data_IF_940853812435
#
_entry.id   IF_940853812435
#
_cell.length_a   1.000
_cell.length_b   1.000
_cell.length_c   1.000
_cell.angle_alpha   90.00
_cell.angle_beta   90.00
_cell.angle_gamma   90.00
#
_symmetry.space_group_name_H-M   'P 1'
#
loop_
_entity.id
_entity.type
_entity.pdbx_description
1 polymer ?
#
# COMPACT_ATOMS: atom_id res chain seq x y z
N UNK A 1 48.47 32.01 -22.90
CA UNK A 1 47.41 32.53 -23.37
C UNK A 1 47.30 30.63 -24.22
N UNK A 2 46.60 30.01 -23.22
CA UNK A 2 46.18 28.44 -23.47
C UNK A 2 44.56 28.38 -23.17
N UNK A 3 44.02 28.82 -23.45
CA UNK A 3 42.46 28.20 -23.11
C UNK A 3 41.89 26.41 -23.68
N UNK A 4 41.96 25.68 -22.44
CA UNK A 4 41.20 24.42 -22.38
C UNK A 4 40.38 24.08 -21.49
N UNK A 5 39.08 24.00 -22.41
CA UNK A 5 37.74 23.63 -21.43
C UNK A 5 37.53 23.14 -20.50
N UNK A 6 36.57 23.22 -19.86
CA UNK A 6 36.13 22.26 -18.64
C UNK A 6 35.60 20.68 -19.95
N UNK A 7 35.88 19.41 -19.08
CA UNK A 7 34.25 18.80 -18.92
C UNK A 7 34.51 18.53 -17.22
N UNK A 8 33.27 18.94 -16.42
CA UNK A 8 32.90 18.37 -15.16
C UNK A 8 32.53 16.96 -15.93
N UNK A 9 33.21 16.00 -15.05
CA UNK A 9 32.39 14.88 -14.93
C UNK A 9 31.64 14.76 -13.78
N UNK A 10 30.06 15.41 -14.85
CA UNK A 10 29.24 15.15 -13.68
C UNK A 10 28.88 14.31 -13.22
N UNK A 11 28.42 13.77 -11.97
CA UNK A 11 28.30 12.27 -11.01
C UNK A 11 27.17 12.02 -11.95
N UNK A 12 27.23 11.31 -13.06
CA UNK A 12 25.75 10.46 -13.49
C UNK A 12 25.38 9.60 -12.71
N UNK A 13 25.73 9.28 -11.45
CA UNK A 13 24.77 8.59 -10.77
C UNK A 13 23.67 8.60 -11.65
N UNK A 14 23.15 7.41 -12.38
CA UNK A 14 21.84 7.46 -12.97
C UNK A 14 20.77 6.75 -12.25
N UNK A 15 19.95 7.16 -11.78
CA UNK A 15 18.61 6.69 -10.92
C UNK A 15 18.87 5.23 -10.76
N UNK A 16 19.67 5.17 -9.56
CA UNK A 16 19.85 3.43 -9.21
C UNK A 16 18.86 3.25 -8.26
N UNK A 17 18.17 4.17 -7.79
CA UNK A 17 17.00 4.09 -7.08
C UNK A 17 15.66 4.30 -7.53
N UNK A 18 15.26 3.04 -8.38
CA UNK A 18 14.33 3.24 -7.90
C UNK A 18 14.02 2.39 -7.18
N UNK A 19 13.85 2.79 -6.14
CA UNK A 19 13.28 2.57 -4.52
C UNK A 19 12.24 1.11 -4.46
N UNK A 20 13.07 -0.22 -4.36
CA UNK A 20 11.90 -1.10 -4.53
C UNK A 20 11.01 -1.22 -2.88
N UNK A 21 9.94 -0.39 -3.30
CA UNK A 21 9.03 0.02 -2.24
C UNK A 21 8.22 -1.30 -1.35
N UNK A 22 8.36 -2.60 -2.59
CA UNK A 22 7.91 -4.04 -1.76
C UNK A 22 8.84 -4.40 -0.77
N UNK A 23 10.34 -4.30 -0.95
CA UNK A 23 10.89 -4.61 -0.07
C UNK A 23 10.97 -3.84 1.21
N UNK A 24 10.99 -2.56 1.32
CA UNK A 24 10.14 -1.85 2.62
C UNK A 24 9.13 -2.22 3.26
N UNK A 25 8.10 -2.54 2.42
CA UNK A 25 7.08 -2.63 2.92
C UNK A 25 7.06 -3.80 3.24
N UNK A 26 7.64 -5.26 2.66
CA UNK A 26 7.98 -6.40 3.34
C UNK A 26 8.40 -6.25 4.66
N UNK A 27 9.90 -5.58 4.71
CA UNK A 27 10.27 -5.06 6.11
C UNK A 27 9.30 -4.54 7.20
N UNK A 28 8.57 -3.19 6.86
CA UNK A 28 7.80 -2.72 8.12
C UNK A 28 6.87 -3.98 8.24
N UNK A 29 6.14 -4.55 7.27
CA UNK A 29 5.19 -5.79 7.77
C UNK A 29 5.77 -6.89 8.49
N UNK A 30 7.29 -7.10 8.22
CA UNK A 30 7.89 -8.21 9.00
C UNK A 30 7.86 -7.64 10.21
N UNK A 31 8.51 -6.37 10.22
CA UNK A 31 8.56 -5.50 11.68
C UNK A 31 7.24 -5.49 12.41
N UNK A 32 6.25 -5.22 11.96
CA UNK A 32 5.16 -4.99 12.83
C UNK A 32 4.75 -5.97 13.35
N UNK A 33 4.82 -7.40 12.19
CA UNK A 33 4.06 -8.54 12.79
C UNK A 33 4.53 -9.02 13.80
N UNK A 34 5.94 -8.99 14.16
CA UNK A 34 7.10 -9.08 15.17
C UNK A 34 6.82 -8.74 16.65
N UNK A 35 6.39 -6.50 16.28
CA UNK A 35 6.39 -6.32 17.74
C UNK A 35 4.79 -6.35 18.23
N UNK A 36 4.12 -6.24 17.26
CA UNK A 36 2.41 -7.11 17.91
C UNK A 36 2.06 -8.07 17.96
N UNK A 37 3.24 -9.28 17.65
CA UNK A 37 2.85 -10.55 18.19
C UNK A 37 2.18 -11.33 17.58
N UNK A 38 1.57 -10.38 16.50
CA UNK A 38 -0.18 -10.83 15.55
C UNK A 38 -0.19 -11.81 15.02
N UNK A 39 -1.01 -13.17 15.12
CA UNK A 39 -1.49 -14.17 14.97
C UNK A 39 -1.10 -14.48 13.45
N UNK A 40 -1.02 -15.76 12.90
CA UNK A 40 -1.55 -15.91 11.35
C UNK A 40 -2.69 -15.50 10.95
N UNK A 41 -3.49 -16.26 12.20
CA UNK A 41 -5.02 -16.56 11.91
C UNK A 41 -5.66 -14.61 11.62
N UNK A 42 -5.47 -13.72 12.37
CA UNK A 42 -5.56 -12.52 12.70
C UNK A 42 -5.18 -11.90 11.04
N UNK A 43 -4.21 -12.10 10.82
CA UNK A 43 -3.28 -11.85 9.92
C UNK A 43 -4.16 -12.28 8.15
N UNK A 44 -4.64 -13.36 8.37
CA UNK A 44 -5.66 -13.92 7.37
C UNK A 44 -6.74 -13.69 7.23
N UNK A 45 -7.88 -13.10 8.33
CA UNK A 45 -8.64 -12.17 8.73
C UNK A 45 -9.12 -10.81 8.07
N UNK A 46 -7.83 -10.52 8.10
CA UNK A 46 -7.65 -9.03 8.00
C UNK A 46 -7.17 -9.30 6.27
N UNK A 47 -6.80 -10.16 6.08
CA UNK A 47 -6.41 -10.41 4.71
C UNK A 47 -7.59 -10.67 3.86
N UNK A 48 -8.82 -10.98 4.09
CA UNK A 48 -10.17 -11.76 3.26
C UNK A 48 -11.03 -10.59 3.54
N UNK A 49 -10.80 -9.45 4.77
CA UNK A 49 -11.42 -8.55 4.82
C UNK A 49 -12.90 -9.24 5.63
N UNK A 50 -12.09 -9.96 6.80
CA UNK A 50 -13.15 -10.40 7.36
C UNK A 50 -12.54 -9.66 8.95
N UNK A 51 -13.51 -8.55 8.95
CA UNK A 51 -13.32 -7.55 10.25
C UNK A 51 -13.83 -7.93 11.66
N UNK A 52 -14.82 -8.68 11.65
CA UNK A 52 -16.00 -8.98 12.98
C UNK A 52 -15.04 -9.69 14.08
N UNK A 53 -14.94 -8.65 15.22
CA UNK A 53 -14.22 -9.00 16.24
C UNK A 53 -13.24 -9.46 16.12
N UNK A 54 -12.35 -8.42 15.95
CA UNK A 54 -11.22 -8.13 15.56
C UNK A 54 -10.08 -8.64 17.02
N UNK A 55 -9.15 -9.07 17.12
CA UNK A 55 -8.28 -8.65 18.26
C UNK A 55 -7.48 -7.68 18.34
N UNK A 56 -6.65 -6.67 19.62
CA UNK A 56 -6.48 -5.70 19.94
C UNK A 56 -4.93 -5.65 19.02
N UNK A 57 -4.20 -6.89 19.01
CA UNK A 57 -3.07 -7.41 18.62
C UNK A 57 -3.47 -7.03 16.89
N UNK A 58 -4.53 -7.01 15.80
CA UNK A 58 -4.69 -7.08 14.71
C UNK A 58 -4.93 -5.52 14.32
N UNK A 59 -5.79 -5.13 15.15
CA UNK A 59 -5.56 -3.67 14.90
C UNK A 59 -4.08 -2.57 15.29
N UNK A 60 -3.45 -3.24 16.23
CA UNK A 60 -2.69 -2.17 16.25
C UNK A 60 -1.38 -3.18 15.33
N UNK A 61 -1.32 -3.65 14.93
CA UNK A 61 -0.67 -4.57 13.10
C UNK A 61 -1.23 -3.49 12.59
N UNK A 62 -2.47 -3.20 12.23
CA UNK A 62 -2.60 -2.04 10.93
C UNK A 62 -1.99 -0.61 11.64
N UNK A 63 -1.93 -0.66 12.66
CA UNK A 63 -1.28 0.98 13.41
C UNK A 63 -0.01 1.24 12.93
N UNK A 64 0.40 -0.20 13.27
CA UNK A 64 1.82 -0.12 12.89
C UNK A 64 2.48 0.06 11.78
N UNK A 65 1.58 -0.64 10.39
CA UNK A 65 1.96 -0.94 9.65
C UNK A 65 1.48 0.23 8.62
N UNK A 66 0.56 1.21 9.52
CA UNK A 66 0.05 2.44 8.48
C UNK A 66 1.30 3.47 9.07
N UNK A 67 1.61 3.39 10.23
CA UNK A 67 2.40 4.38 10.73
C UNK A 67 4.21 4.41 9.71
N UNK A 68 4.30 3.26 9.73
CA UNK A 68 5.82 2.99 9.20
C UNK A 68 5.40 2.94 7.70
N UNK A 69 4.24 3.36 6.81
CA UNK A 69 4.54 3.17 5.54
C UNK A 69 3.75 4.57 5.59
N UNK A 70 3.79 5.84 6.57
CA UNK A 70 3.30 7.39 6.44
C UNK A 70 1.69 7.49 6.33
N UNK A 71 0.79 6.51 6.21
CA UNK A 71 -0.75 6.44 5.79
C UNK A 71 -1.21 7.39 7.30
N UNK A 72 -0.79 6.67 8.51
CA UNK A 72 -0.97 7.44 9.76
C UNK A 72 0.43 7.81 10.23
N UNK A 73 0.22 9.09 11.24
CA UNK A 73 1.27 9.86 12.02
C UNK A 73 0.61 9.78 12.97
N UNK A 74 1.26 9.22 14.57
CA UNK A 74 0.53 9.47 15.97
C UNK A 74 -1.33 9.02 15.72
N UNK A 75 -1.61 8.10 14.72
CA UNK A 75 -3.41 7.70 14.53
C UNK A 75 -3.85 8.92 13.83
N UNK A 76 -3.32 9.77 13.05
CA UNK A 76 -4.04 10.87 12.44
C UNK A 76 -3.20 10.42 11.00
N UNK A 77 -4.45 10.45 9.92
CA UNK A 77 -4.61 10.17 8.31
C UNK A 77 -3.51 11.34 8.10
N UNK A 78 -2.78 10.95 6.69
CA UNK A 78 -1.75 11.49 6.05
C UNK A 78 -2.46 10.82 4.57
N UNK A 79 -3.59 12.01 4.14
CA UNK A 79 -4.03 11.93 3.26
C UNK A 79 -3.34 11.53 1.69
N UNK A 80 -2.14 12.59 1.31
CA UNK A 80 -1.10 12.34 0.54
C UNK A 80 -0.10 11.15 0.59
N UNK A 81 -0.12 10.07 1.70
CA UNK A 81 0.96 9.36 2.23
C UNK A 81 -0.08 8.25 1.72
N UNK A 82 -1.28 8.52 2.23
CA UNK A 82 -2.32 7.52 1.11
C UNK A 82 -2.69 6.91 -0.03
N UNK A 83 -2.82 8.05 -0.59
CA UNK A 83 -3.09 8.29 -2.09
C UNK A 83 -1.36 7.39 -2.89
N UNK A 84 -0.73 8.05 -2.35
CA UNK A 84 0.82 7.48 -2.68
C UNK A 84 1.13 6.15 -2.56
N UNK A 85 0.11 5.33 -1.39
CA UNK A 85 0.38 3.81 -1.32
C UNK A 85 -0.26 3.17 -1.81
N UNK A 86 -1.63 3.84 -2.24
CA UNK A 86 -2.92 3.75 -2.84
C UNK A 86 -3.18 3.78 -4.10
N UNK A 87 -2.29 4.42 -5.05
CA UNK A 87 -2.15 5.02 -6.58
C UNK A 87 -1.66 4.29 -6.99
N UNK A 88 -1.07 3.01 -6.67
CA UNK A 88 -0.62 1.86 -7.83
C UNK A 88 -1.21 0.78 -8.27
N UNK A 89 -2.09 1.08 -7.39
CA UNK A 89 -3.73 -0.19 -7.69
C UNK A 89 -4.87 0.64 -8.52
N UNK A 90 -5.20 1.73 -8.23
CA UNK A 90 -6.14 2.46 -8.73
C UNK A 90 -5.70 4.02 -9.38
N UNK A 91 -6.06 4.35 -10.52
CA UNK A 91 -5.86 6.15 -10.82
C UNK A 91 -6.14 6.63 -9.90
N UNK A 92 -5.03 7.72 -9.33
CA UNK A 92 -5.19 8.68 -8.43
C UNK A 92 -6.46 9.44 -8.46
N UNK A 93 -6.51 9.91 -9.70
CA UNK A 93 -7.99 10.56 -10.39
C UNK A 93 -9.01 9.86 -9.55
N UNK A 94 -9.28 8.57 -9.34
CA UNK A 94 -10.24 8.01 -8.91
C UNK A 94 -10.56 7.99 -7.61
N UNK A 95 -8.99 8.10 -7.01
CA UNK A 95 -8.57 8.37 -5.37
C UNK A 95 -9.13 9.39 -5.14
N UNK A 96 -9.36 10.56 -5.71
CA UNK A 96 -9.57 11.63 -5.54
C UNK A 96 -11.46 11.60 -5.20
N UNK A 97 -12.02 10.61 -5.79
CA UNK A 97 -13.60 10.54 -5.89
C UNK A 97 -13.64 9.26 -4.72
N UNK A 98 -13.04 8.16 -4.16
CA UNK A 98 -13.24 7.03 -3.56
C UNK A 98 -12.75 7.18 -2.39
N UNK A 99 -11.63 8.06 -1.56
CA UNK A 99 -11.18 7.95 -0.35
C UNK A 99 -11.92 8.96 0.34
N UNK A 100 -12.37 10.50 0.06
CA UNK A 100 -13.04 11.40 0.70
C UNK A 100 -13.88 11.01 2.09
N UNK A 101 -14.77 9.71 1.51
CA UNK A 101 -15.58 9.22 2.66
C UNK A 101 -14.36 8.53 4.36
N UNK A 102 -12.69 8.23 3.92
CA UNK A 102 -12.19 7.79 4.58
C UNK A 102 -10.94 8.61 5.47
N UNK A 103 -11.43 10.10 4.86
CA UNK A 103 -10.25 11.20 5.35
C UNK A 103 -10.82 11.62 6.65
N UNK A 104 -11.84 11.45 7.65
CA UNK A 104 -12.51 11.70 8.26
C UNK A 104 -12.65 10.30 9.19
N UNK A 105 -11.87 9.74 8.78
CA UNK A 105 -12.20 8.26 10.43
C UNK A 105 -10.97 8.34 10.88
N UNK A 106 -11.60 8.24 12.46
CA UNK A 106 -11.23 8.47 13.92
C UNK A 106 -11.42 6.84 14.57
N UNK A 107 -10.17 6.81 15.50
CA UNK A 107 -10.84 5.61 16.71
C UNK A 107 -10.61 6.36 18.24
N UNK A 108 -10.81 5.53 18.88
CA UNK A 108 -10.39 5.95 20.30
C UNK A 108 -8.66 5.98 20.51
N UNK A 109 -8.14 5.38 19.85
CA UNK A 109 -6.84 5.31 19.69
C UNK A 109 -6.10 5.08 18.36
N UNK A 110 -4.84 5.24 18.28
CA UNK A 110 -3.97 4.97 16.75
C UNK A 110 -4.30 3.54 16.36
N UNK A 111 -4.12 2.77 17.35
CA UNK A 111 -4.91 1.09 16.59
C UNK A 111 -6.25 1.48 15.93
N UNK A 112 -6.97 1.84 16.90
CA UNK A 112 -8.43 2.03 16.54
C UNK A 112 -8.79 2.81 15.03
N UNK A 113 -7.92 3.75 15.05
CA UNK A 113 -7.82 4.83 13.95
C UNK A 113 -7.26 3.81 12.64
N UNK A 114 -6.64 2.66 12.71
CA UNK A 114 -5.89 2.12 11.62
C UNK A 114 -7.13 1.20 11.19
N UNK A 115 -7.74 0.37 12.17
CA UNK A 115 -8.45 -0.60 12.06
C UNK A 115 -10.07 0.16 11.40
N UNK A 116 -10.46 1.26 11.84
CA UNK A 116 -11.52 1.92 11.16
C UNK A 116 -11.64 2.27 9.70
N UNK A 117 -10.04 3.08 9.52
CA UNK A 117 -9.44 3.61 8.59
C UNK A 117 -9.58 1.86 7.22
N UNK A 118 -8.95 0.22 8.17
CA UNK A 118 -9.24 -0.77 6.85
C UNK A 118 -10.73 -0.88 6.88
N UNK A 119 -11.68 -0.85 7.42
CA UNK A 119 -13.38 -0.81 7.48
C UNK A 119 -14.02 -0.27 6.41
N UNK A 120 -13.17 1.22 6.68
CA UNK A 120 -13.84 2.24 5.76
C UNK A 120 -13.14 1.48 3.90
N UNK A 121 -12.03 1.27 4.12
CA UNK A 121 -11.47 0.78 3.24
C UNK A 121 -12.62 0.10 2.09
N UNK A 122 -12.47 -1.04 3.10
CA UNK A 122 -13.53 -1.82 3.06
C UNK A 122 -14.99 -1.63 2.07
N UNK A 123 -15.65 -0.88 2.74
CA UNK A 123 -16.74 0.10 2.60
C UNK A 123 -16.62 0.33 1.14
N UNK A 124 -15.81 0.98 0.70
CA UNK A 124 -15.39 2.19 -0.72
C UNK A 124 -14.65 0.99 -1.71
N UNK A 125 -15.28 -0.50 -1.06
CA UNK A 125 -14.49 -1.38 -2.52
C UNK A 125 -13.15 -1.36 -2.21
N UNK A 126 -12.02 -1.09 -1.84
CA UNK A 126 -10.74 -1.66 -1.45
C UNK A 126 -10.35 -2.18 -0.08
N UNK A 127 -11.36 -3.18 -0.23
CA UNK A 127 -11.39 -4.52 0.86
C UNK A 127 -9.86 -5.14 0.71
N UNK A 128 -9.51 -5.49 -0.70
CA UNK A 128 -8.36 -6.52 -1.04
C UNK A 128 -7.29 -5.52 -1.49
N UNK A 129 -7.58 -4.38 -1.30
CA UNK A 129 -6.64 -3.60 -1.65
C UNK A 129 -5.53 -3.37 0.05
N UNK A 130 -4.64 -4.49 -0.07
CA UNK A 130 -3.54 -4.64 0.69
C UNK A 130 -2.28 -3.67 0.16
N UNK A 131 -2.12 -2.26 1.02
CA UNK A 131 -0.76 -1.78 0.21
C UNK A 131 -0.08 -3.19 -0.40
N UNK A 132 0.08 -2.67 -1.83
CA UNK A 132 0.77 -3.29 -3.11
C UNK A 132 1.32 -5.52 -2.14
N UNK A 133 1.04 -5.94 -1.95
CA UNK A 133 1.81 -7.08 -2.43
C UNK A 133 1.18 -8.41 -3.17
N UNK A 134 1.96 -8.42 -4.64
CA UNK A 134 2.36 -9.74 -5.26
C UNK A 134 2.66 -10.46 -4.55
N UNK A 135 1.94 -11.62 -3.91
CA UNK A 135 2.37 -12.74 -3.36
C UNK A 135 3.81 -13.15 -3.54
N UNK A 136 4.62 -13.56 -2.50
CA UNK A 136 5.86 -14.16 -2.38
C UNK A 136 6.75 -13.68 -3.58
N UNK A 137 7.91 -13.38 -3.84
CA UNK A 137 8.71 -13.43 -4.73
C UNK A 137 8.76 -14.57 -5.95
N UNK A 138 7.72 -14.73 -6.66
CA UNK A 138 7.36 -15.86 -7.62
C UNK A 138 8.34 -15.29 -8.81
N UNK A 139 9.51 -15.12 -9.13
CA UNK A 139 10.45 -15.16 -10.01
C UNK A 139 9.73 -16.12 -10.95
N UNK A 140 8.57 -16.71 -11.18
CA UNK A 140 8.32 -17.56 -12.56
C UNK A 140 7.81 -16.67 -13.60
N UNK A 141 8.12 -16.93 -14.78
CA UNK A 141 7.56 -15.88 -15.72
C UNK A 141 6.71 -16.19 -15.91
N UNK A 142 5.49 -17.59 -15.83
CA UNK A 142 4.28 -17.99 -15.99
C UNK A 142 3.51 -17.40 -15.15
N UNK A 143 3.87 -17.06 -13.86
CA UNK A 143 3.20 -16.36 -12.80
C UNK A 143 2.76 -14.86 -12.90
N UNK A 144 4.10 -14.34 -13.96
CA UNK A 144 4.03 -13.16 -14.04
C UNK A 144 3.31 -12.73 -15.39
N UNK A 145 2.90 -13.37 -16.41
CA UNK A 145 2.48 -13.07 -17.50
C UNK A 145 1.02 -13.91 -17.22
N UNK A 146 0.46 -14.37 -16.29
CA UNK A 146 -0.91 -14.71 -15.73
C UNK A 146 -1.01 -13.38 -14.80
N UNK A 147 -0.39 -12.63 -13.94
CA UNK A 147 -1.11 -11.74 -13.41
C UNK A 147 -0.84 -10.61 -14.71
N UNK A 148 0.00 -10.10 -15.53
CA UNK A 148 -0.39 -9.43 -16.83
C UNK A 148 -2.25 -9.78 -17.17
N UNK A 149 -1.85 -10.59 -17.41
CA UNK A 149 -3.61 -11.37 -18.48
C UNK A 149 -4.72 -10.69 -17.60
N UNK A 150 -4.71 -11.61 -16.35
CA UNK A 150 -5.46 -10.76 -15.24
C UNK A 150 -5.79 -9.36 -15.13
N UNK A 151 -4.73 -8.65 -15.56
CA UNK A 151 -4.61 -6.73 -15.40
C UNK A 151 -5.67 -6.81 -16.27
N UNK A 152 -5.01 -7.23 -17.73
CA UNK A 152 -5.39 -7.15 -19.04
C UNK A 152 -7.26 -7.05 -18.90
N UNK A 153 -7.57 -8.72 -18.36
CA UNK A 153 -9.21 -9.09 -18.63
C UNK A 153 -9.96 -8.10 -17.47
N UNK A 154 -9.16 -7.54 -16.54
CA UNK A 154 -9.99 -6.97 -15.53
C UNK A 154 -9.94 -5.20 -15.55
N UNK A 155 -9.57 -4.97 -16.39
CA UNK A 155 -9.50 -3.92 -17.87
C UNK A 155 -10.24 -3.69 -18.83
N UNK A 156 -10.69 -5.04 -19.26
CA UNK A 156 -11.75 -5.93 -20.27
C UNK A 156 -13.31 -4.46 -19.69
N UNK A 157 -13.23 -5.07 -18.02
CA UNK A 157 -14.73 -4.78 -17.91
C UNK A 157 -14.79 -3.61 -17.57
N UNK A 158 -13.82 -2.83 -17.39
CA UNK A 158 -13.72 -1.06 -17.35
C UNK A 158 -13.71 -0.89 -18.50
N UNK A 159 -13.04 -1.29 -19.72
CA UNK A 159 -13.33 -1.11 -21.29
C UNK A 159 -14.30 -0.71 -22.03
N UNK A 160 -15.34 -1.83 -21.31
CA UNK A 160 -17.14 -1.93 -21.97
C UNK A 160 -17.57 -1.15 -21.72
N UNK A 161 -17.14 -0.15 -20.21
CA UNK A 161 -18.11 1.03 -19.58
C UNK A 161 -17.99 1.89 -19.98
N UNK A 162 -16.78 2.41 -20.74
CA UNK A 162 -16.79 3.20 -22.10
C UNK A 162 -16.88 2.98 -23.38
N UNK A 163 -17.25 2.49 -24.30
CA UNK A 163 -17.56 2.14 -25.11
C UNK A 163 -19.21 2.31 -25.85
#
# INVERSE_FOLDING_TARGET
MFRVALILVAIVTPALFSENRYVEFLEDFKHCKRERSVSGYDLDRLRVGNLAYPSYEAKCFLGCLYERTGILRNGVLQSDALKKNVGYIANRVLLDEILPPCYEVTGTNKCDTAFELKECFKNVGLDQVWITVPWEDNTDPQYIATMRLINDLTNIKYRVAFA
#
